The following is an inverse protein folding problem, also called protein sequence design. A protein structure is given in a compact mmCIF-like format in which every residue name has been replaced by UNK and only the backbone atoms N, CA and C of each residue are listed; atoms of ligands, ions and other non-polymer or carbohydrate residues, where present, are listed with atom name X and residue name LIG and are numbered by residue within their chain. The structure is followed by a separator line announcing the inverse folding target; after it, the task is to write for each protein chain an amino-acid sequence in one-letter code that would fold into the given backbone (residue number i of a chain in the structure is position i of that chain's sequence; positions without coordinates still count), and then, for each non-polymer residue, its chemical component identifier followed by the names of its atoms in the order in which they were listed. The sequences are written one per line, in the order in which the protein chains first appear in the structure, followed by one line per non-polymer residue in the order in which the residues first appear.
data_IF_506370220791
#
_entry.id   IF_506370220791
#
_cell.length_a   1.000
_cell.length_b   1.000
_cell.length_c   1.000
_cell.angle_alpha   90.00
_cell.angle_beta   90.00
_cell.angle_gamma   90.00
#
_symmetry.space_group_name_H-M   'P 1'
#
loop_
_entity.id
_entity.type
_entity.pdbx_description
1 polymer ?
#
# COMPACT_ATOMS: atom_id res chain seq x y z
N UNK A 1 -17.25 -58.19 56.46
CA UNK A 1 -17.91 -58.30 54.97
C UNK A 1 -17.47 -57.34 53.95
N UNK A 2 -17.13 -57.99 53.35
CA UNK A 2 -16.22 -57.32 52.35
C UNK A 2 -16.68 -55.91 51.30
N UNK A 3 -14.78 -55.49 51.17
CA UNK A 3 -14.67 -54.46 50.19
C UNK A 3 -15.06 -55.28 48.85
N UNK A 4 -15.18 -53.98 48.04
CA UNK A 4 -15.62 -54.23 46.81
C UNK A 4 -14.84 -52.67 45.77
N UNK A 5 -13.69 -53.20 45.55
CA UNK A 5 -12.84 -52.33 44.40
C UNK A 5 -13.71 -51.98 43.11
N UNK A 6 -13.98 -50.84 42.91
CA UNK A 6 -13.81 -51.00 41.24
C UNK A 6 -12.88 -50.17 40.84
N UNK A 7 -12.04 -50.87 40.09
CA UNK A 7 -10.92 -50.75 39.51
C UNK A 7 -11.02 -49.88 38.23
N UNK A 8 -10.31 -48.81 38.27
CA UNK A 8 -10.54 -47.65 37.65
C UNK A 8 -9.48 -48.72 36.33
N UNK A 9 -10.17 -49.33 35.04
CA UNK A 9 -10.16 -49.92 33.68
C UNK A 9 -8.69 -48.86 32.89
N UNK A 10 -7.65 -48.87 33.22
CA UNK A 10 -6.83 -48.41 32.39
C UNK A 10 -7.39 -49.11 31.01
N UNK A 11 -8.14 -48.03 30.46
CA UNK A 11 -8.55 -48.21 29.01
C UNK A 11 -7.14 -48.51 27.88
N UNK A 12 -6.22 -48.69 27.41
CA UNK A 12 -5.43 -48.68 26.52
C UNK A 12 -5.41 -48.28 25.03
N UNK A 13 -6.48 -46.87 25.32
CA UNK A 13 -6.42 -45.70 23.96
C UNK A 13 -5.26 -45.18 25.00
N UNK A 14 -3.61 -45.27 24.51
CA UNK A 14 -2.49 -44.47 23.94
C UNK A 14 -2.97 -43.64 22.42
N UNK A 15 -4.42 -43.07 22.76
CA UNK A 15 -4.89 -42.15 21.44
C UNK A 15 -3.37 -41.12 21.68
N UNK A 16 -2.93 -41.57 20.89
CA UNK A 16 -1.50 -40.98 20.74
C UNK A 16 -1.66 -39.24 20.52
N UNK A 17 -1.68 -38.55 21.39
CA UNK A 17 -1.99 -37.11 21.20
C UNK A 17 -0.91 -36.57 20.54
N UNK A 18 -1.38 -36.33 19.34
CA UNK A 18 0.21 -36.17 18.42
C UNK A 18 0.06 -34.72 18.29
N UNK A 19 -1.00 -33.86 18.52
CA UNK A 19 -0.87 -32.71 18.47
C UNK A 19 -0.38 -31.81 19.86
N UNK A 20 -0.30 -32.76 21.33
CA UNK A 20 0.52 -32.18 22.32
C UNK A 20 1.94 -32.46 22.12
N UNK A 21 2.36 -33.97 21.36
CA UNK A 21 4.00 -33.85 20.86
C UNK A 21 4.61 -33.19 20.21
N UNK A 22 3.86 -32.05 19.20
CA UNK A 22 4.43 -31.06 18.52
C UNK A 22 4.93 -30.01 19.25
N UNK A 23 6.08 -29.79 18.70
CA UNK A 23 7.56 -28.58 19.49
C UNK A 23 6.13 -26.89 19.40
N UNK A 24 5.94 -26.15 20.67
CA UNK A 24 5.60 -25.08 20.86
C UNK A 24 5.63 -24.13 19.97
N UNK A 25 6.88 -23.94 18.99
CA UNK A 25 6.94 -23.11 17.66
C UNK A 25 5.30 -23.61 16.78
N UNK A 26 5.35 -24.93 16.67
CA UNK A 26 4.58 -25.71 15.28
C UNK A 26 3.25 -25.33 16.02
N UNK A 27 3.04 -25.77 17.39
CA UNK A 27 1.14 -25.26 17.78
C UNK A 27 1.24 -23.76 17.72
N UNK A 28 1.93 -22.44 18.08
CA UNK A 28 1.70 -21.41 17.68
C UNK A 28 1.39 -21.35 16.42
N UNK A 29 1.93 -21.53 15.61
CA UNK A 29 1.59 -21.43 14.12
C UNK A 29 0.40 -22.03 13.92
N UNK A 30 0.07 -22.88 14.02
CA UNK A 30 -1.54 -23.62 14.13
C UNK A 30 -2.24 -22.91 14.55
N UNK A 31 -2.03 -21.74 15.90
CA UNK A 31 -2.93 -21.22 16.55
C UNK A 31 -2.88 -19.96 15.37
N UNK A 32 -1.82 -19.63 14.52
CA UNK A 32 -1.86 -18.83 13.89
C UNK A 32 -3.26 -18.29 13.14
N UNK A 33 -3.75 -19.32 12.35
CA UNK A 33 -4.37 -20.14 11.27
C UNK A 33 -6.01 -19.60 11.98
N UNK A 34 -6.07 -19.33 12.94
CA UNK A 34 -7.36 -19.46 13.68
C UNK A 34 -7.85 -18.35 14.36
N UNK A 35 -9.04 -17.64 14.62
CA UNK A 35 -9.35 -17.04 16.05
C UNK A 35 -8.76 -16.82 17.39
N UNK A 36 -8.40 -15.84 17.72
CA UNK A 36 -8.20 -16.11 19.35
C UNK A 36 -9.23 -17.30 20.49
N UNK A 37 -10.18 -16.77 19.58
CA UNK A 37 -11.11 -17.34 20.94
C UNK A 37 -10.99 -18.94 20.01
N UNK A 38 -11.03 -19.26 19.19
CA UNK A 38 -10.55 -20.66 18.80
C UNK A 38 -9.48 -21.26 19.00
N UNK A 39 -8.49 -20.67 19.37
CA UNK A 39 -7.23 -21.20 19.68
C UNK A 39 -7.29 -21.09 21.42
N UNK A 40 -8.23 -20.16 22.10
CA UNK A 40 -8.88 -20.49 23.16
C UNK A 40 -9.60 -21.47 23.37
N UNK A 41 -10.62 -22.18 22.77
CA UNK A 41 -11.44 -23.45 22.79
C UNK A 41 -10.65 -24.56 22.68
N UNK A 42 -9.20 -24.58 22.32
CA UNK A 42 -8.26 -25.87 22.16
C UNK A 42 -8.05 -26.29 23.70
N UNK A 43 -8.09 -25.21 24.93
CA UNK A 43 -7.90 -25.20 25.86
C UNK A 43 -8.81 -26.50 26.58
N UNK A 44 -9.25 -27.00 26.07
CA UNK A 44 -10.58 -28.06 26.20
C UNK A 44 -9.94 -29.16 25.86
N UNK A 45 -9.23 -29.81 25.09
CA UNK A 45 -8.48 -30.87 24.45
C UNK A 45 -7.36 -31.41 25.20
N UNK A 46 -6.53 -30.95 26.06
CA UNK A 46 -5.92 -31.69 27.00
C UNK A 46 -5.66 -30.96 28.44
N UNK A 47 -4.87 -31.01 29.31
CA UNK A 47 -4.27 -30.30 30.58
C UNK A 47 -3.01 -29.28 30.13
N UNK A 48 -2.62 -29.67 28.82
CA UNK A 48 -1.71 -28.97 28.47
C UNK A 48 -1.65 -27.99 27.32
N UNK A 49 -2.46 -28.14 26.37
CA UNK A 49 -3.40 -27.18 25.74
C UNK A 49 -4.16 -26.09 26.33
N UNK A 50 -4.25 -26.09 27.75
CA UNK A 50 -5.01 -24.89 28.74
C UNK A 50 -4.50 -24.09 28.58
N UNK A 51 -3.35 -23.75 28.27
CA UNK A 51 -2.50 -22.54 28.67
C UNK A 51 -1.80 -22.01 27.28
N UNK A 52 -1.55 -22.99 26.12
CA UNK A 52 -0.74 -22.77 24.85
C UNK A 52 -1.11 -21.33 24.28
N UNK A 53 -2.44 -21.41 24.23
CA UNK A 53 -2.69 -19.88 23.11
C UNK A 53 -2.71 -18.35 24.39
N UNK A 54 -1.90 -18.79 25.86
CA UNK A 54 -1.61 -17.38 25.92
C UNK A 54 -0.09 -17.24 26.03
N UNK A 55 0.41 -18.09 25.44
CA UNK A 55 1.26 -18.32 25.45
C UNK A 55 2.07 -17.59 23.63
N UNK A 56 1.23 -17.64 23.28
CA UNK A 56 1.95 -17.10 21.66
C UNK A 56 1.96 -15.65 21.82
N UNK A 57 3.61 -15.59 21.01
CA UNK A 57 4.13 -14.06 20.85
C UNK A 57 3.01 -13.32 19.72
N UNK A 58 2.16 -13.77 19.36
CA UNK A 58 0.82 -12.83 18.43
C UNK A 58 -0.11 -12.87 18.93
N UNK A 59 -0.55 -11.75 19.05
CA UNK A 59 -2.05 -11.78 19.45
C UNK A 59 -2.49 -10.80 18.68
N UNK A 60 -4.03 -10.83 17.91
CA UNK A 60 -4.44 -10.20 17.06
C UNK A 60 -6.09 -10.16 17.67
N UNK A 61 -6.34 -8.93 17.75
CA UNK A 61 -7.61 -8.18 18.30
C UNK A 61 -8.30 -7.88 17.04
N UNK A 62 -9.14 -8.73 16.24
CA UNK A 62 -9.55 -8.21 14.85
C UNK A 62 -10.98 -7.61 15.09
N UNK A 63 -11.65 -6.84 14.32
CA UNK A 63 -13.14 -6.42 13.73
C UNK A 63 -14.10 -8.03 14.56
N UNK A 64 -13.46 -8.97 14.13
CA UNK A 64 -14.62 -9.93 14.40
C UNK A 64 -14.62 -10.91 15.86
N UNK A 65 -13.89 -9.92 16.70
CA UNK A 65 -13.43 -10.44 17.79
C UNK A 65 -14.69 -10.38 18.89
N UNK A 66 -15.56 -11.03 19.55
CA UNK A 66 -16.44 -11.43 20.33
C UNK A 66 -17.71 -10.45 19.61
N UNK A 67 -17.58 -10.81 18.26
CA UNK A 67 -19.42 -10.60 17.68
C UNK A 67 -20.72 -10.85 18.67
N UNK A 68 -20.10 -12.40 19.34
CA UNK A 68 -21.14 -13.38 20.40
C UNK A 68 -21.07 -12.88 21.62
N UNK A 69 -21.94 -11.74 21.94
CA UNK A 69 -21.90 -11.35 23.38
C UNK A 69 -22.47 -9.87 23.98
N UNK A 70 -24.12 -10.44 24.08
CA UNK A 70 -24.17 -9.18 24.74
C UNK A 70 -23.92 -9.47 26.30
N UNK A 71 -23.13 -8.36 27.10
CA UNK A 71 -23.70 -8.39 28.85
C UNK A 71 -21.90 -8.16 29.54
N UNK A 72 -20.66 -8.13 28.83
CA UNK A 72 -19.60 -7.75 28.79
C UNK A 72 -18.89 -6.93 28.07
N UNK A 73 -17.85 -5.59 28.51
CA UNK A 73 -17.44 -4.46 27.73
C UNK A 73 -15.93 -5.68 27.15
N UNK A 74 -16.17 -5.50 25.70
CA UNK A 74 -14.86 -5.93 24.96
C UNK A 74 -13.25 -5.46 25.31
N UNK A 75 -13.24 -4.14 26.11
CA UNK A 75 -12.19 -3.89 26.94
C UNK A 75 -11.94 -4.75 28.17
N UNK A 76 -12.94 -5.54 29.02
CA UNK A 76 -12.99 -6.29 29.42
C UNK A 76 -12.09 -7.14 29.07
N UNK A 77 -12.72 -8.13 28.16
CA UNK A 77 -12.45 -9.33 27.46
C UNK A 77 -10.60 -8.98 27.21
N UNK A 78 -10.73 -8.05 26.79
CA UNK A 78 -8.94 -7.64 25.95
C UNK A 78 -7.86 -7.69 27.41
N UNK A 79 -8.58 -6.57 27.61
CA UNK A 79 -7.90 -6.76 29.50
C UNK A 79 -7.91 -7.92 30.53
N UNK A 80 -8.57 -8.90 30.77
CA UNK A 80 -8.04 -10.05 30.36
C UNK A 80 -7.63 -11.44 29.75
N UNK A 81 -7.68 -11.15 28.53
CA UNK A 81 -6.43 -11.79 27.84
C UNK A 81 -4.85 -11.28 28.20
N UNK A 82 -4.79 -10.07 28.28
CA UNK A 82 -3.39 -9.43 28.19
C UNK A 82 -2.75 -9.78 29.70
N UNK A 83 -3.76 -9.53 30.66
CA UNK A 83 -3.38 -9.97 32.16
C UNK A 83 -3.00 -11.54 32.37
N UNK A 84 -3.67 -12.31 31.32
CA UNK A 84 -3.78 -13.77 31.53
C UNK A 84 -2.57 -14.57 30.66
N UNK A 85 -2.27 -13.56 29.86
CA UNK A 85 -1.09 -13.91 28.81
C UNK A 85 0.24 -13.99 29.71
N UNK A 86 0.96 -14.85 28.93
CA UNK A 86 2.57 -15.00 29.94
C UNK A 86 3.97 -15.43 28.90
N UNK A 87 4.30 -14.78 28.96
CA UNK A 87 5.85 -14.34 27.75
C UNK A 87 5.54 -12.89 27.39
N UNK A 88 6.56 -12.83 25.97
CA UNK A 88 6.73 -11.57 25.12
C UNK A 88 5.57 -11.58 24.44
N UNK A 89 4.79 -10.88 24.00
CA UNK A 89 3.94 -10.48 23.17
C UNK A 89 4.61 -9.32 22.18
N UNK A 90 5.26 -10.14 20.73
CA UNK A 90 5.82 -9.54 19.90
C UNK A 90 5.34 -8.93 18.88
N UNK A 91 4.06 -9.55 18.63
CA UNK A 91 3.52 -8.72 17.60
C UNK A 91 1.53 -8.41 17.69
N UNK A 92 1.65 -7.16 17.88
CA UNK A 92 0.19 -7.15 18.72
C UNK A 92 -0.49 -6.41 17.36
N UNK A 93 -2.09 -6.70 17.48
CA UNK A 93 -3.29 -6.07 16.03
C UNK A 93 -3.83 -6.50 17.39
N UNK A 94 -4.85 -4.47 16.95
CA UNK A 94 -5.46 -4.40 17.79
C UNK A 94 -5.99 -3.76 16.25
N UNK A 95 -8.05 -3.81 16.28
CA UNK A 95 -9.09 -2.97 15.57
C UNK A 95 -9.46 -2.24 16.18
N UNK A 96 -9.23 -1.02 16.37
CA UNK A 96 -9.52 0.13 16.97
C UNK A 96 -11.25 0.36 17.20
N UNK A 97 -12.14 -0.12 16.01
CA UNK A 97 -13.21 0.31 15.29
C UNK A 97 -14.17 -0.89 16.36
N UNK A 98 -13.56 -2.12 16.99
CA UNK A 98 -14.59 -2.42 18.34
C UNK A 98 -14.46 -1.85 19.41
N UNK A 99 -13.80 -0.68 19.67
CA UNK A 99 -14.06 -0.05 21.37
C UNK A 99 -14.49 1.32 20.39
N UNK A 100 -15.02 1.95 21.45
CA UNK A 100 -16.36 3.09 21.57
C UNK A 100 -14.87 4.30 21.94
N UNK A 101 -14.60 5.22 21.40
CA UNK A 101 -13.54 6.63 21.74
C UNK A 101 -13.71 6.55 22.78
N UNK A 102 -14.89 6.89 23.41
CA UNK A 102 -14.46 6.93 25.04
C UNK A 102 -13.70 6.32 25.84
N UNK A 103 -13.24 5.20 25.41
CA UNK A 103 -12.23 4.23 26.23
C UNK A 103 -11.08 4.10 25.70
N UNK A 104 -10.46 4.95 24.94
CA UNK A 104 -9.28 4.50 24.39
C UNK A 104 -7.98 4.82 24.88
N UNK A 105 -9.28 5.39 26.71
CA UNK A 105 -7.50 5.65 27.63
C UNK A 105 -7.13 4.50 28.08
N UNK A 106 -8.02 3.06 27.96
CA UNK A 106 -7.52 1.84 28.19
C UNK A 106 -6.72 1.35 27.17
N UNK A 107 -6.97 1.94 26.16
CA UNK A 107 -5.60 0.92 25.06
C UNK A 107 -4.34 1.69 25.62
N UNK A 108 -4.40 2.86 26.21
CA UNK A 108 -3.01 3.42 26.57
C UNK A 108 -2.15 2.95 27.72
N UNK A 109 -3.07 1.65 29.07
CA UNK A 109 -2.42 0.96 29.74
C UNK A 109 -2.34 -0.24 28.58
N UNK A 110 -2.70 -0.27 27.79
CA UNK A 110 -2.64 -2.03 26.69
C UNK A 110 -1.23 -1.36 26.17
N UNK A 111 -1.02 -0.47 25.96
CA UNK A 111 0.36 0.30 24.78
C UNK A 111 1.45 0.28 25.97
N UNK A 112 1.50 1.03 27.12
CA UNK A 112 2.22 0.62 28.19
C UNK A 112 2.41 -0.70 28.37
N UNK A 113 2.02 -1.38 28.94
CA UNK A 113 1.87 -3.29 29.23
C UNK A 113 2.96 -3.65 28.10
N UNK A 114 2.53 -3.76 26.71
CA UNK A 114 3.42 -4.04 25.36
C UNK A 114 4.27 -3.31 25.07
N UNK A 115 4.45 -2.21 25.53
CA UNK A 115 5.64 -1.67 25.46
C UNK A 115 6.98 -1.86 26.36
N UNK A 116 6.31 -2.90 27.28
CA UNK A 116 7.57 -3.27 28.56
C UNK A 116 8.10 -5.42 28.18
N UNK A 117 6.59 -5.61 27.36
CA UNK A 117 7.03 -6.54 26.85
C UNK A 117 7.40 -7.53 25.49
N UNK A 118 8.51 -6.56 25.03
CA UNK A 118 9.14 -7.22 23.79
C UNK A 118 8.83 -6.73 22.79
N UNK A 119 7.88 -5.84 22.69
CA UNK A 119 6.97 -5.92 21.55
C UNK A 119 7.97 -5.21 20.36
N UNK A 120 7.76 -5.54 19.02
CA UNK A 120 8.27 -4.93 17.66
C UNK A 120 6.96 -4.73 16.90
N UNK A 121 6.12 -6.08 16.69
CA UNK A 121 4.94 -5.17 15.39
C UNK A 121 4.14 -4.63 16.39
N UNK A 122 3.56 -4.27 15.81
CA UNK A 122 2.60 -2.91 16.37
C UNK A 122 1.48 -2.55 15.00
N UNK A 123 0.36 -2.74 15.07
CA UNK A 123 -0.70 -2.76 14.10
C UNK A 123 -2.36 -2.50 14.84
N UNK A 124 -2.15 -0.85 15.22
CA UNK A 124 -3.61 -0.03 14.84
C UNK A 124 -4.35 -0.62 13.98
N UNK A 125 -5.36 -0.72 13.35
CA UNK A 125 -6.07 -0.96 12.15
C UNK A 125 -7.42 -0.25 12.75
N UNK A 126 -8.15 0.49 11.79
CA UNK A 126 -9.33 1.20 12.30
C UNK A 126 -9.68 0.94 10.54
N UNK A 127 -10.78 -0.01 10.50
CA UNK A 127 -11.38 -0.11 9.51
C UNK A 127 -12.83 0.38 9.36
N UNK A 128 -13.36 0.96 10.46
CA UNK A 128 -14.61 2.11 10.37
C UNK A 128 -14.43 3.98 10.58
N UNK A 129 -14.87 4.51 9.66
CA UNK A 129 -14.67 5.87 9.65
C UNK A 129 -15.12 6.64 10.98
N UNK A 130 -14.30 6.08 12.30
CA UNK A 130 -14.24 6.98 13.57
C UNK A 130 -13.88 8.42 13.05
N UNK A 131 -15.02 9.44 13.91
CA UNK A 131 -14.70 10.78 13.53
C UNK A 131 -13.63 10.86 14.61
N UNK A 132 -13.06 10.48 15.61
CA UNK A 132 -12.25 10.60 16.25
C UNK A 132 -10.80 9.70 16.30
N UNK A 133 -9.81 10.18 15.97
CA UNK A 133 -8.59 9.65 15.94
C UNK A 133 -8.07 9.29 17.10
N UNK A 134 -7.29 7.91 17.26
CA UNK A 134 -6.72 7.53 18.32
C UNK A 134 -4.85 8.18 18.45
N UNK A 135 -5.38 9.12 19.61
CA UNK A 135 -3.30 9.47 20.11
C UNK A 135 -3.11 8.35 20.10
N UNK A 136 -1.79 8.18 19.26
CA UNK A 136 -0.70 7.09 19.90
C UNK A 136 -0.29 8.00 21.49
N UNK A 137 0.41 7.06 22.36
CA UNK A 137 0.58 7.15 23.64
C UNK A 137 2.42 7.31 23.77
N UNK A 138 2.59 7.89 24.54
CA UNK A 138 4.13 8.42 24.63
C UNK A 138 5.23 6.85 24.67
N UNK A 139 4.70 6.38 25.32
CA UNK A 139 4.89 4.98 25.80
C UNK A 139 5.84 3.72 23.98
N UNK A 140 4.93 3.88 23.26
CA UNK A 140 5.22 3.81 22.05
C UNK A 140 6.11 3.75 21.32
N UNK A 141 6.58 5.36 21.66
CA UNK A 141 7.58 5.85 21.26
C UNK A 141 8.80 5.57 21.58
N UNK A 142 9.33 4.84 22.75
CA UNK A 142 10.25 4.25 23.23
C UNK A 142 10.39 2.97 22.78
N UNK A 143 9.45 2.32 21.82
CA UNK A 143 9.79 0.87 21.71
C UNK A 143 10.38 0.37 20.29
N UNK A 144 11.53 -0.48 20.03
CA UNK A 144 12.41 -0.76 19.54
C UNK A 144 11.55 -1.90 18.73
N UNK A 145 10.93 -1.41 17.63
CA UNK A 145 9.49 -1.47 16.30
C UNK A 145 10.40 -1.98 15.31
N UNK A 146 10.21 -3.04 14.63
CA UNK A 146 10.83 -3.36 13.13
C UNK A 146 9.62 -3.29 12.64
N UNK A 147 8.36 -3.37 12.73
CA UNK A 147 6.96 -2.59 11.85
C UNK A 147 6.31 -2.03 12.45
N UNK A 148 5.11 -1.14 12.34
CA UNK A 148 4.56 -0.38 12.92
C UNK A 148 3.63 0.47 11.52
N UNK A 149 2.37 -0.68 11.72
CA UNK A 149 1.03 0.02 10.95
C UNK A 149 -0.09 1.18 11.79
N UNK A 150 -0.40 1.69 11.16
CA UNK A 150 -1.09 2.82 12.21
C UNK A 150 -2.28 3.35 10.93
N UNK A 151 -3.62 3.35 11.52
CA UNK A 151 -4.77 3.70 10.57
C UNK A 151 -5.73 4.33 12.24
N UNK A 152 -5.93 5.87 10.99
CA UNK A 152 -6.99 6.46 12.15
C UNK A 152 -6.15 7.17 13.30
N UNK A 153 -4.96 7.66 13.40
CA UNK A 153 -4.24 7.91 14.48
C UNK A 153 -3.90 9.75 14.63
N UNK A 154 -3.44 9.82 15.63
CA UNK A 154 -2.62 11.40 15.62
C UNK A 154 -0.90 10.63 16.01
N UNK A 155 -0.09 11.38 15.32
CA UNK A 155 1.04 11.21 15.54
C UNK A 155 1.75 12.39 16.15
N UNK A 156 1.75 11.87 17.65
CA UNK A 156 2.43 13.61 18.52
C UNK A 156 3.34 12.87 18.85
N UNK A 157 4.98 12.74 18.32
CA UNK A 157 6.16 12.55 19.28
C UNK A 157 6.37 13.36 20.45
N UNK A 158 6.78 12.66 21.38
CA UNK A 158 7.20 13.88 22.25
C UNK A 158 8.58 14.71 21.98
N UNK A 159 9.64 15.68 22.38
CA UNK A 159 10.34 15.99 22.07
C UNK A 159 11.93 15.58 21.90
N UNK A 160 11.89 14.63 22.76
CA UNK A 160 13.17 13.60 22.72
C UNK A 160 13.14 12.24 22.00
N UNK A 161 11.88 12.35 21.29
CA UNK A 161 11.94 11.38 20.05
C UNK A 161 12.70 11.70 18.52
N UNK A 162 13.76 10.78 18.40
CA UNK A 162 14.43 11.16 17.43
C UNK A 162 13.94 9.94 16.06
N UNK A 163 13.07 9.13 16.40
CA UNK A 163 12.85 7.79 15.51
C UNK A 163 12.55 6.61 15.95
N UNK A 164 12.34 5.42 14.75
CA UNK A 164 12.41 4.04 15.41
C UNK A 164 13.97 3.63 14.51
N UNK A 165 14.61 2.96 15.60
CA UNK A 165 16.11 2.95 14.96
C UNK A 165 16.13 1.35 14.26
N UNK A 166 15.45 0.58 14.66
CA UNK A 166 15.25 -0.99 14.31
C UNK A 166 13.88 -0.88 12.91
N UNK A 167 13.04 0.02 13.07
CA UNK A 167 12.18 -0.50 12.05
C UNK A 167 12.53 -0.47 10.83
N UNK A 168 12.06 -1.45 9.97
CA UNK A 168 12.02 -1.72 8.72
C UNK A 168 11.12 -1.39 7.94
N UNK A 169 9.48 -1.47 8.44
CA UNK A 169 8.11 -0.82 7.93
C UNK A 169 7.76 0.08 8.54
N UNK A 170 7.16 1.03 7.71
CA UNK A 170 5.88 2.08 8.62
C UNK A 170 4.67 2.11 7.31
N UNK A 171 3.75 1.32 7.45
CA UNK A 171 2.83 1.86 7.34
C UNK A 171 1.76 3.03 7.48
N UNK A 172 1.03 4.27 7.26
CA UNK A 172 0.68 5.10 8.12
C UNK A 172 -0.51 5.58 7.32
N UNK A 173 -2.05 5.17 7.75
CA UNK A 173 -2.87 5.33 7.10
C UNK A 173 -4.09 5.95 7.98
N UNK A 174 -4.40 7.63 7.39
CA UNK A 174 -5.26 8.22 7.90
C UNK A 174 -4.51 9.08 9.02
N UNK A 175 -3.67 8.76 9.04
CA UNK A 175 -2.23 10.02 10.06
C UNK A 175 -2.37 10.94 10.44
N UNK A 176 -2.57 11.55 11.07
CA UNK A 176 -2.32 13.20 11.60
C UNK A 176 -1.48 13.53 11.93
N UNK A 177 -0.18 14.29 11.66
CA UNK A 177 1.06 14.52 11.79
C UNK A 177 0.55 15.91 12.97
N UNK A 178 1.39 16.15 13.69
CA UNK A 178 1.21 16.82 15.31
C UNK A 178 2.50 17.33 15.96
N UNK A 179 3.61 17.74 14.81
CA UNK A 179 4.80 17.94 14.81
C UNK A 179 5.77 19.21 15.38
N UNK A 180 6.46 18.69 16.50
CA UNK A 180 6.75 20.52 16.73
C UNK A 180 7.90 20.46 16.03
N UNK A 181 8.71 21.62 15.63
CA UNK A 181 10.05 21.97 14.95
C UNK A 181 11.01 20.88 15.73
N UNK A 182 11.10 20.41 17.45
CA UNK A 182 11.99 19.72 17.70
C UNK A 182 12.18 18.12 17.24
N UNK A 183 10.38 17.55 17.13
CA UNK A 183 9.92 16.51 16.59
C UNK A 183 10.24 16.36 15.06
N UNK A 184 9.93 17.28 14.38
CA UNK A 184 9.98 16.64 12.82
C UNK A 184 10.76 16.30 12.58
N UNK A 185 12.12 15.70 12.63
CA UNK A 185 13.00 14.91 12.57
C UNK A 185 12.92 13.43 12.77
N UNK A 186 12.45 12.36 11.90
CA UNK A 186 12.33 11.01 12.10
C UNK A 186 13.54 10.21 11.36
N UNK A 187 14.37 9.89 12.36
CA UNK A 187 15.53 8.77 12.45
C UNK A 187 15.53 7.84 11.96
N UNK A 188 14.97 7.26 11.02
CA UNK A 188 14.77 5.44 10.50
C UNK A 188 15.71 4.94 9.80
N UNK A 189 17.00 4.58 10.17
CA UNK A 189 18.40 4.49 9.39
C UNK A 189 17.91 3.16 9.01
N UNK A 190 17.02 2.08 9.33
CA UNK A 190 16.98 0.82 8.44
C UNK A 190 15.43 0.62 7.67
N UNK A 191 14.89 1.80 7.77
CA UNK A 191 13.34 1.33 7.31
C UNK A 191 13.68 1.00 5.64
N UNK A 192 12.81 0.31 5.21
CA UNK A 192 12.92 -0.56 3.47
C UNK A 192 11.98 -0.35 2.97
N UNK A 193 10.56 0.51 3.78
CA UNK A 193 9.23 0.16 3.19
C UNK A 193 8.39 1.36 3.97
N UNK A 194 8.11 2.53 3.21
CA UNK A 194 7.36 3.43 3.71
C UNK A 194 5.91 4.17 3.14
N UNK A 195 4.91 4.18 3.84
CA UNK A 195 3.58 4.25 3.41
C UNK A 195 2.63 4.98 3.38
N UNK A 196 2.39 6.18 2.60
CA UNK A 196 1.67 7.63 3.22
C UNK A 196 -0.05 6.93 2.79
N UNK A 197 -0.80 6.71 3.40
CA UNK A 197 -2.29 7.06 2.82
C UNK A 197 -3.22 7.83 3.35
N UNK A 198 -3.81 8.86 2.28
CA UNK A 198 -4.41 9.93 3.19
C UNK A 198 -4.27 10.39 4.56
N UNK A 199 -2.49 10.85 4.76
CA UNK A 199 -2.29 10.96 5.65
C UNK A 199 -2.11 12.93 5.63
N UNK A 200 -2.40 13.81 6.72
CA UNK A 200 -2.59 15.18 6.67
C UNK A 200 -1.25 15.38 7.33
N UNK A 201 -0.79 16.94 7.75
CA UNK A 201 0.57 17.28 8.56
C UNK A 201 1.99 16.97 8.33
N UNK A 202 2.21 16.75 6.80
CA UNK A 202 3.46 15.84 6.65
C UNK A 202 4.38 17.32 6.08
N UNK A 203 3.75 18.38 6.27
CA UNK A 203 4.66 19.63 5.75
C UNK A 203 6.05 20.26 7.00
N UNK A 204 5.81 19.56 7.99
CA UNK A 204 6.84 19.45 8.88
C UNK A 204 7.62 18.13 9.22
N UNK A 205 7.00 17.08 8.91
CA UNK A 205 7.97 15.99 8.61
C UNK A 205 9.38 16.12 7.93
N UNK A 206 10.47 15.50 8.31
CA UNK A 206 12.31 15.04 7.81
C UNK A 206 12.58 13.51 8.29
N UNK A 207 12.54 13.01 7.23
CA UNK A 207 12.90 11.84 7.15
C UNK A 207 14.27 11.44 6.90
N UNK A 208 14.64 10.76 7.84
CA UNK A 208 16.35 10.41 7.49
C UNK A 208 16.14 8.43 7.59
N UNK A 209 16.20 7.97 6.15
CA UNK A 209 16.24 6.47 5.97
C UNK A 209 16.73 6.32 4.66
N UNK A 210 18.11 6.01 4.93
CA UNK A 210 19.07 5.70 3.93
C UNK A 210 18.70 4.59 3.21
N UNK A 211 17.96 3.78 3.61
CA UNK A 211 18.18 1.89 3.48
C UNK A 211 16.97 1.79 2.90
N UNK A 212 16.09 3.04 2.40
CA UNK A 212 14.58 2.73 2.03
C UNK A 212 14.41 2.65 0.70
N UNK A 213 13.87 1.97 0.18
CA UNK A 213 13.84 0.73 -1.11
C UNK A 213 12.32 1.10 -1.65
N UNK A 214 11.45 1.37 -1.06
CA UNK A 214 9.93 1.72 -1.24
C UNK A 214 9.22 2.71 -0.86
N UNK A 215 8.46 3.66 -1.23
CA UNK A 215 8.18 4.77 -0.76
C UNK A 215 6.97 4.82 -1.86
N UNK A 216 5.54 5.29 -1.14
CA UNK A 216 4.39 4.97 -1.37
C UNK A 216 3.82 6.44 -0.83
N UNK A 217 2.90 7.15 -1.94
CA UNK A 217 2.09 8.00 -1.31
C UNK A 217 1.00 8.22 -1.95
N UNK A 218 0.05 7.84 -1.53
CA UNK A 218 -1.38 7.44 -1.47
C UNK A 218 -2.97 8.51 -1.00
N UNK A 219 -2.77 8.87 -1.81
CA UNK A 219 -4.72 10.05 -1.19
C UNK A 219 -4.10 11.13 -0.56
N UNK A 220 -3.02 11.50 -0.86
CA UNK A 220 -2.50 12.74 0.54
C UNK A 220 -2.22 13.81 -0.39
N UNK A 221 -2.66 15.18 0.40
CA UNK A 221 -2.63 16.01 0.37
C UNK A 221 -1.08 16.91 -0.67
N UNK A 222 -1.17 17.27 -1.76
CA UNK A 222 -0.22 17.92 -1.77
C UNK A 222 1.05 18.79 -1.46
N UNK A 223 0.18 19.86 -1.03
CA UNK A 223 0.67 20.95 -0.25
C UNK A 223 1.38 20.41 1.25
N UNK A 224 1.24 19.35 1.25
CA UNK A 224 1.50 18.48 2.70
C UNK A 224 3.39 18.05 2.08
N UNK A 225 3.54 18.07 1.25
CA UNK A 225 4.85 16.94 0.44
C UNK A 225 6.07 17.89 0.06
N UNK A 226 6.44 18.00 1.29
CA UNK A 226 7.84 19.07 0.82
C UNK A 226 9.34 18.11 0.71
N UNK A 227 9.14 18.21 -0.79
CA UNK A 227 10.13 17.00 -0.70
C UNK A 227 12.18 17.02 -0.14
N UNK A 228 12.17 18.47 -0.09
CA UNK A 228 13.42 18.69 1.13
C UNK A 228 13.37 17.67 2.36
N UNK A 229 12.13 17.55 3.18
CA UNK A 229 11.98 16.75 3.94
C UNK A 229 12.59 15.17 4.31
N UNK A 230 12.50 14.56 2.55
CA UNK A 230 13.49 13.45 2.35
C UNK A 230 15.15 13.21 2.22
N UNK A 231 15.59 12.79 3.47
CA UNK A 231 17.02 12.92 3.22
C UNK A 231 17.81 11.85 3.35
N UNK A 232 17.97 11.77 1.86
CA UNK A 232 19.40 10.34 1.78
C UNK A 232 18.50 9.14 0.93
N UNK A 233 17.67 9.34 0.90
CA UNK A 233 16.70 8.32 0.02
C UNK A 233 17.28 7.49 -1.32
N UNK A 234 18.02 7.42 -1.50
CA UNK A 234 19.01 7.26 -2.97
C UNK A 234 18.89 5.98 -3.16
N UNK A 235 18.58 4.47 -2.49
CA UNK A 235 18.59 3.61 -3.01
C UNK A 235 16.61 3.10 -3.16
N UNK A 236 16.10 3.99 -3.43
CA UNK A 236 14.14 3.71 -3.65
C UNK A 236 14.37 3.29 -5.28
N UNK A 237 13.49 2.15 -5.19
CA UNK A 237 13.86 1.43 -6.50
C UNK A 237 12.32 1.43 -6.34
N UNK A 238 11.19 1.63 -6.07
CA UNK A 238 9.97 1.50 -5.72
C UNK A 238 9.39 2.63 -5.47
N UNK A 239 8.71 3.58 -6.17
CA UNK A 239 7.69 4.78 -6.22
C UNK A 239 6.97 5.04 -6.71
N UNK A 240 5.57 5.18 -5.49
CA UNK A 240 4.52 6.04 -5.90
C UNK A 240 3.90 7.11 -5.43
N UNK A 241 3.08 8.02 -6.09
CA UNK A 241 2.36 8.74 -6.23
C UNK A 241 1.17 9.43 -6.41
N UNK A 242 -0.06 9.44 -5.57
CA UNK A 242 -1.33 9.16 -5.86
C UNK A 242 -2.08 10.69 -5.04
N UNK A 243 -1.92 11.42 -5.36
CA UNK A 243 -2.95 12.56 -4.28
C UNK A 243 -4.04 12.70 -4.19
N UNK A 244 -4.26 13.13 -3.49
CA UNK A 244 -6.13 12.60 -2.89
C UNK A 244 -7.30 13.64 -4.07
N UNK A 245 -6.38 15.17 -4.34
CA UNK A 245 -7.15 16.04 -5.43
C UNK A 245 -6.50 16.42 -6.11
N UNK A 246 -6.64 17.45 -7.46
CA UNK A 246 -6.19 18.31 -8.37
C UNK A 246 -6.04 19.77 -7.46
N UNK A 247 -5.11 20.07 -7.19
CA UNK A 247 -4.21 21.28 -6.72
C UNK A 247 -5.20 22.47 -7.79
N UNK A 248 -6.03 23.44 -6.84
CA UNK A 248 -6.55 24.58 -6.95
C UNK A 248 -5.54 25.70 -8.27
N UNK A 249 -5.79 26.03 -9.12
CA UNK A 249 -4.99 27.06 -10.04
C UNK A 249 -4.04 27.90 -8.83
N UNK A 250 -4.40 28.25 -7.52
CA UNK A 250 -3.55 28.86 -7.22
C UNK A 250 -2.50 28.84 -6.17
N UNK A 251 -2.44 27.31 -5.99
CA UNK A 251 -1.31 26.46 -5.82
C UNK A 251 -0.29 25.95 -6.29
N UNK A 252 -0.26 26.41 -7.20
CA UNK A 252 0.72 25.38 -8.15
C UNK A 252 2.08 25.46 -8.39
N UNK A 253 2.27 27.07 -7.20
CA UNK A 253 4.00 27.87 -7.41
C UNK A 253 4.58 26.69 -6.06
N UNK A 254 3.81 26.52 -4.76
CA UNK A 254 3.83 25.38 -3.89
C UNK A 254 3.70 23.81 -4.20
N UNK A 255 3.49 23.46 -5.53
CA UNK A 255 2.97 22.39 -5.98
C UNK A 255 4.03 21.36 -5.76
N UNK A 256 4.00 20.17 -5.50
CA UNK A 256 5.45 18.72 -5.29
C UNK A 256 6.09 19.13 -6.95
N UNK A 257 7.41 19.40 -7.22
CA UNK A 257 7.90 19.35 -8.40
C UNK A 257 8.61 18.25 -8.16
N UNK A 258 8.01 17.05 -9.00
CA UNK A 258 7.65 15.85 -9.73
C UNK A 258 9.56 15.56 -10.16
N UNK A 259 9.84 16.41 -11.07
CA UNK A 259 11.30 16.42 -11.62
C UNK A 259 12.64 16.39 -10.72
N UNK A 260 12.20 17.29 -9.89
CA UNK A 260 13.16 17.29 -8.63
C UNK A 260 13.23 16.28 -7.46
N UNK A 261 11.98 15.36 -7.41
CA UNK A 261 11.68 14.97 -6.71
C UNK A 261 12.41 13.42 -7.70
N UNK A 262 11.94 12.96 -8.63
CA UNK A 262 12.26 11.76 -9.19
C UNK A 262 13.99 12.26 -9.68
N UNK A 263 14.97 13.61 -9.87
CA UNK A 263 16.17 13.55 -10.02
C UNK A 263 16.46 12.93 -8.71
N UNK A 264 16.35 12.99 -7.65
CA UNK A 264 16.83 12.87 -6.55
C UNK A 264 16.89 11.25 -6.07
N UNK A 265 15.93 10.33 -6.79
CA UNK A 265 15.57 9.08 -6.74
C UNK A 265 16.07 8.26 -8.38
N UNK A 266 17.71 8.28 -7.74
CA UNK A 266 18.70 7.91 -9.15
C UNK A 266 18.00 6.12 -9.49
N UNK A 267 18.07 5.64 -8.48
CA UNK A 267 18.20 3.93 -8.53
C UNK A 267 15.99 3.58 -8.93
N UNK A 268 15.26 4.63 -9.24
CA UNK A 268 14.06 3.95 -8.96
C UNK A 268 13.71 2.80 -10.60
N UNK A 269 13.40 2.01 -10.97
CA UNK A 269 12.82 0.95 -11.48
C UNK A 269 11.87 0.84 -11.73
N UNK A 270 10.91 1.33 -10.34
CA UNK A 270 9.25 0.95 -10.65
C UNK A 270 8.33 2.25 -10.33
N UNK A 271 7.76 2.96 -11.11
CA UNK A 271 7.18 4.18 -10.73
C UNK A 271 5.76 4.20 -10.82
N UNK A 272 4.96 4.42 -10.13
CA UNK A 272 3.43 4.84 -10.35
C UNK A 272 3.14 6.18 -10.11
N UNK A 273 2.38 6.71 -10.86
CA UNK A 273 1.88 8.02 -10.96
C UNK A 273 0.46 7.61 -11.38
N UNK A 274 -0.50 8.76 -10.83
CA UNK A 274 -2.28 8.87 -11.14
C UNK A 274 -2.62 9.95 -12.10
N UNK A 275 -3.44 9.76 -13.05
CA UNK A 275 -3.73 11.46 -13.70
C UNK A 275 -3.32 12.85 -12.91
N UNK A 276 -3.54 13.25 -11.73
CA UNK A 276 -3.83 14.46 -11.43
C UNK A 276 -2.24 14.20 -10.95
N UNK A 277 -1.19 13.73 -10.49
CA UNK A 277 0.72 13.37 -10.49
C UNK A 277 1.18 13.79 -11.98
N UNK A 278 0.74 13.17 -13.25
CA UNK A 278 0.54 13.82 -14.12
C UNK A 278 0.77 15.23 -14.45
N UNK A 279 -0.47 16.52 -14.04
CA UNK A 279 -0.12 17.22 -14.54
C UNK A 279 0.52 18.35 -14.25
N UNK A 280 1.26 17.86 -12.80
CA UNK A 280 2.51 18.35 -11.96
C UNK A 280 3.72 18.50 -12.76
N UNK A 281 4.27 18.02 -14.06
CA UNK A 281 4.70 17.64 -14.96
C UNK A 281 4.66 18.39 -15.77
N UNK A 282 3.45 18.83 -16.41
CA UNK A 282 3.11 19.23 -17.51
C UNK A 282 3.29 21.15 -17.23
N UNK A 283 3.09 21.35 -16.01
CA UNK A 283 3.50 22.94 -16.18
C UNK A 283 4.92 23.75 -15.64
N UNK A 284 6.43 22.20 -16.44
CA UNK A 284 6.94 22.97 -16.02
C UNK A 284 8.05 22.47 -17.81
N UNK A 285 9.00 23.20 -18.08
CA UNK A 285 9.55 23.07 -19.16
C UNK A 285 10.85 22.15 -19.38
N UNK A 286 10.13 21.11 -19.29
CA UNK A 286 10.73 19.73 -18.78
C UNK A 286 11.39 18.69 -19.38
N UNK A 287 11.14 18.79 -20.57
CA UNK A 287 11.51 17.61 -21.76
C UNK A 287 12.88 17.13 -22.00
N UNK A 288 13.94 18.29 -21.55
CA UNK A 288 15.67 17.63 -21.54
C UNK A 288 15.87 17.32 -20.33
N UNK A 289 15.40 17.44 -19.11
CA UNK A 289 16.18 17.07 -17.79
C UNK A 289 15.50 15.91 -17.02
N UNK A 290 14.68 15.12 -18.05
CA UNK A 290 14.49 13.92 -17.49
C UNK A 290 14.55 12.53 -17.85
N UNK A 291 15.35 12.90 -19.16
CA UNK A 291 15.79 11.89 -19.75
C UNK A 291 17.05 10.96 -18.62
N UNK A 292 18.09 11.62 -18.14
CA UNK A 292 19.11 11.27 -17.44
C UNK A 292 18.61 10.68 -16.20
N UNK A 293 17.41 10.83 -15.83
CA UNK A 293 16.88 10.60 -14.23
C UNK A 293 16.19 9.56 -14.43
N UNK A 294 15.62 9.32 -15.59
CA UNK A 294 14.38 7.84 -15.87
C UNK A 294 15.38 6.68 -16.26
N UNK A 295 16.68 6.76 -16.41
CA UNK A 295 17.24 5.40 -17.28
C UNK A 295 17.00 4.25 -16.76
N UNK A 296 17.11 4.21 -15.66
CA UNK A 296 17.03 3.30 -14.82
C UNK A 296 15.39 2.48 -14.71
N UNK A 297 14.27 3.62 -15.09
CA UNK A 297 13.04 2.76 -15.14
C UNK A 297 12.09 1.86 -15.56
N UNK A 298 11.78 0.44 -15.43
CA UNK A 298 11.67 -0.64 -16.03
C UNK A 298 10.27 -0.68 -15.99
N UNK A 299 9.72 -0.48 -15.34
CA UNK A 299 7.93 -0.63 -14.74
C UNK A 299 7.49 0.88 -14.69
N UNK A 300 6.70 1.04 -15.59
CA UNK A 300 5.72 2.51 -15.61
C UNK A 300 4.35 2.45 -15.55
N UNK A 301 4.01 2.41 -14.05
CA UNK A 301 2.18 2.24 -14.21
C UNK A 301 1.27 3.54 -13.92
N UNK A 302 0.44 3.89 -14.74
CA UNK A 302 -0.49 5.19 -14.28
C UNK A 302 -1.96 4.44 -14.09
N UNK A 303 -2.38 5.38 -12.95
CA UNK A 303 -3.55 5.22 -12.78
C UNK A 303 -4.81 6.37 -12.38
N UNK A 304 -6.03 6.06 -13.17
CA UNK A 304 -6.95 7.06 -13.34
C UNK A 304 -6.89 8.20 -14.82
N UNK A 305 -5.82 7.71 -15.79
CA UNK A 305 -5.14 7.92 -16.77
C UNK A 305 -6.43 8.63 -18.02
N UNK A 306 -6.82 10.07 -18.21
CA UNK A 306 -7.65 10.47 -18.86
C UNK A 306 -7.25 10.73 -20.13
N UNK A 307 -7.07 10.14 -21.33
CA UNK A 307 -7.22 10.31 -23.23
C UNK A 307 -7.72 12.00 -23.11
N UNK A 308 -8.55 12.36 -22.47
CA UNK A 308 -9.29 13.78 -23.11
C UNK A 308 -8.82 15.27 -22.31
N UNK A 309 -7.36 14.82 -21.63
CA UNK A 309 -6.27 15.56 -20.88
C UNK A 309 -5.28 15.89 -21.41
N UNK A 310 -5.11 17.24 -22.12
CA UNK A 310 -3.93 17.48 -22.42
C UNK A 310 -2.57 17.47 -22.08
N UNK A 311 -2.79 17.99 -21.02
CA UNK A 311 -1.50 18.13 -19.47
C UNK A 311 -0.86 16.61 -19.30
N UNK A 312 -2.15 15.41 -18.98
CA UNK A 312 -1.57 14.24 -18.73
C UNK A 312 -0.79 13.62 -20.15
N UNK A 313 -2.01 13.90 -21.18
CA UNK A 313 -0.90 12.95 -22.01
C UNK A 313 0.51 13.58 -22.70
N UNK A 314 1.02 15.10 -22.84
CA UNK A 314 1.60 15.48 -22.91
C UNK A 314 3.08 14.86 -21.81
N UNK A 315 2.28 14.91 -20.86
CA UNK A 315 3.21 14.25 -19.45
C UNK A 315 3.40 13.00 -19.47
N UNK A 316 2.75 12.17 -19.85
CA UNK A 316 3.17 10.49 -20.71
C UNK A 316 4.24 10.83 -21.61
N UNK A 317 3.95 11.35 -22.82
CA UNK A 317 4.85 11.65 -23.92
C UNK A 317 6.00 11.95 -23.01
N UNK A 318 6.11 13.07 -22.58
CA UNK A 318 7.50 13.18 -22.14
C UNK A 318 8.65 12.22 -20.99
N UNK A 319 7.36 11.63 -20.24
CA UNK A 319 8.15 10.85 -19.37
C UNK A 319 8.67 9.54 -20.65
N UNK A 320 8.07 8.54 -21.18
CA UNK A 320 8.15 7.60 -22.24
C UNK A 320 9.29 8.34 -23.24
N UNK A 321 9.44 9.65 -23.44
CA UNK A 321 11.12 9.92 -24.23
C UNK A 321 11.72 9.59 -23.36
N UNK A 322 12.17 9.70 -21.78
CA UNK A 322 12.82 9.55 -21.05
C UNK A 322 13.17 8.37 -20.23
N UNK A 323 12.51 7.08 -20.65
CA UNK A 323 12.44 6.03 -20.31
C UNK A 323 13.42 4.70 -21.16
N UNK A 324 14.44 4.83 -21.44
CA UNK A 324 14.88 3.85 -22.43
C UNK A 324 14.95 2.63 -22.65
N UNK A 325 14.74 2.41 -20.98
CA UNK A 325 14.97 0.56 -20.49
C UNK A 325 13.83 0.41 -19.91
N UNK A 326 12.76 0.68 -20.04
CA UNK A 326 11.01 0.80 -20.21
C UNK A 326 10.87 -0.74 -20.55
N UNK A 327 10.57 -1.47 -19.85
CA UNK A 327 9.91 -3.28 -20.28
C UNK A 327 8.54 -3.34 -20.47
N UNK A 328 7.85 -2.86 -19.01
CA UNK A 328 6.46 -2.49 -18.81
C UNK A 328 5.91 -1.30 -18.84
N UNK A 329 4.90 -1.41 -19.86
CA UNK A 329 3.31 -0.07 -19.43
C UNK A 329 2.38 -0.48 -19.16
N UNK A 330 2.03 0.29 -17.50
CA UNK A 330 0.36 0.13 -17.70
C UNK A 330 -0.34 1.15 -17.58
N UNK A 331 -1.73 1.69 -18.13
CA UNK A 331 -2.53 2.55 -18.46
C UNK A 331 -3.65 2.15 -17.56
N UNK A 332 -3.60 2.08 -16.22
CA UNK A 332 -5.60 2.10 -16.08
C UNK A 332 -6.12 3.80 -16.20
N UNK A 333 -7.13 3.66 -17.40
CA UNK A 333 -7.96 4.97 -17.54
C UNK A 333 -8.96 5.56 -16.36
N UNK A 334 -9.08 6.37 -16.58
CA UNK A 334 -10.25 6.97 -15.86
C UNK A 334 -11.72 7.05 -16.56
N UNK A 335 -12.70 6.52 -15.76
CA UNK A 335 -13.81 6.55 -16.49
C UNK A 335 -14.36 7.80 -17.26
N UNK A 336 -15.17 7.59 -18.53
CA UNK A 336 -15.84 8.55 -19.30
C UNK A 336 -16.39 9.89 -17.84
N UNK A 337 -16.37 11.04 -17.83
CA UNK A 337 -16.91 11.94 -16.98
C UNK A 337 -18.15 12.81 -18.33
N UNK A 338 -19.38 12.58 -18.15
CA UNK A 338 -20.11 12.71 -19.16
C UNK A 338 -19.71 14.33 -19.14
N UNK A 339 -19.12 15.05 -20.28
CA UNK A 339 -19.28 16.21 -20.42
C UNK A 339 -17.98 16.76 -20.82
N UNK A 340 -16.68 15.73 -21.16
CA UNK A 340 -15.72 16.15 -21.48
C UNK A 340 -15.58 16.54 -22.65
N UNK A 341 -14.77 17.71 -22.83
CA UNK A 341 -14.43 18.43 -24.03
C UNK A 341 -13.55 17.42 -25.05
N UNK A 342 -13.96 17.31 -26.18
CA UNK A 342 -13.37 16.35 -27.23
C UNK A 342 -11.79 16.64 -27.45
N UNK A 343 -10.41 15.99 -26.61
CA UNK A 343 -9.22 17.21 -27.36
C UNK A 343 -9.09 16.63 -28.89
N UNK A 344 -8.45 17.69 -29.31
CA UNK A 344 -8.75 17.55 -30.89
C UNK A 344 -7.18 16.55 -31.50
N UNK A 345 -7.93 15.81 -32.28
CA UNK A 345 -7.19 14.31 -32.71
C UNK A 345 -5.74 15.01 -33.03
N UNK A 346 -5.50 15.83 -33.62
CA UNK A 346 -4.11 16.33 -34.19
C UNK A 346 -3.09 16.30 -33.22
N UNK A 347 -2.95 16.53 -32.14
CA UNK A 347 -1.91 16.51 -30.79
C UNK A 347 -1.00 15.68 -31.39
N UNK A 348 -1.08 14.05 -31.26
CA UNK A 348 -0.45 13.22 -31.71
C UNK A 348 0.45 13.22 -33.21
N UNK A 349 0.01 14.63 -33.89
CA UNK A 349 0.75 14.97 -35.40
C UNK A 349 1.42 16.40 -35.28
N UNK A 350 1.42 16.81 -34.30
CA UNK A 350 2.00 18.42 -34.10
C UNK A 350 3.05 18.61 -33.64
N UNK A 351 4.30 18.87 -34.01
CA UNK A 351 5.81 19.02 -33.41
C UNK A 351 6.06 17.98 -32.51
N UNK A 352 7.63 17.63 -33.45
CA UNK A 352 8.55 16.78 -32.52
C UNK A 352 7.81 15.81 -31.60
N UNK A 353 6.36 14.80 -32.04
CA UNK A 353 5.64 13.91 -30.75
C UNK A 353 6.62 12.55 -31.40
N UNK A 354 7.82 12.42 -31.70
CA UNK A 354 8.01 11.15 -31.94
C UNK A 354 8.35 10.62 -30.31
N UNK A 355 7.80 9.21 -29.58
CA UNK A 355 8.51 8.89 -28.74
C UNK A 355 9.63 8.46 -29.12
N UNK A 356 10.67 8.95 -28.39
CA UNK A 356 12.17 7.85 -28.78
C UNK A 356 12.15 6.33 -28.49
N UNK A 357 12.71 5.78 -29.64
CA UNK A 357 12.36 4.02 -29.67
C UNK A 357 12.21 3.55 -28.02
N UNK A 358 11.03 3.48 -28.14
CA UNK A 358 11.04 2.01 -26.87
C UNK A 358 11.10 0.34 -27.14
N UNK A 359 12.73 0.88 -27.03
CA UNK A 359 13.70 -0.19 -27.84
C UNK A 359 13.42 -1.79 -26.71
N UNK A 360 13.09 -1.32 -25.35
CA UNK A 360 12.66 -2.45 -24.26
C UNK A 360 11.70 -2.69 -23.91
N UNK A 361 10.52 -2.30 -24.18
CA UNK A 361 9.18 -2.43 -24.00
C UNK A 361 8.58 -3.81 -24.45
N UNK A 362 8.36 -4.93 -23.65
CA UNK A 362 7.97 -6.19 -23.68
C UNK A 362 6.28 -6.33 -23.32
N UNK A 363 6.38 -5.42 -22.76
CA UNK A 363 4.41 -5.87 -22.19
C UNK A 363 3.96 -3.68 -22.28
N UNK A 364 2.47 -4.22 -23.17
CA UNK A 364 1.93 -2.43 -23.00
C UNK A 364 0.53 -3.65 -21.84
N UNK A 365 -0.14 -2.79 -20.82
CA UNK A 365 -1.52 -2.65 -20.65
C UNK A 365 -2.11 -1.89 -20.61
N UNK A 366 -3.22 -1.64 -21.68
CA UNK A 366 -4.71 -0.52 -20.94
C UNK A 366 -5.68 -1.10 -20.90
N UNK A 367 -6.03 -0.54 -19.79
CA UNK A 367 -7.33 -0.83 -18.94
C UNK A 367 -8.40 -0.07 -18.70
N UNK A 368 -9.47 -0.27 -18.75
CA UNK A 368 -10.91 0.67 -18.58
C UNK A 368 -10.74 1.29 -20.16
N UNK A 369 -10.41 0.55 -21.45
CA UNK A 369 -10.22 1.24 -22.68
C UNK A 369 -11.94 1.47 -23.33
N UNK A 370 -11.60 2.90 -24.11
CA UNK A 370 -13.02 3.01 -24.48
C UNK A 370 -12.88 3.22 -26.08
N UNK A 371 -12.25 2.80 -26.50
CA UNK A 371 -11.57 2.71 -28.44
C UNK A 371 -11.74 4.43 -29.17
N UNK A 372 -11.47 5.26 -28.01
CA UNK A 372 -11.50 6.85 -28.80
C UNK A 372 -10.65 6.53 -29.89
N UNK A 373 -10.41 7.66 -30.57
CA UNK A 373 -9.98 8.15 -31.72
C UNK A 373 -8.26 8.11 -30.93
N UNK A 374 -7.68 8.70 -30.39
CA UNK A 374 -7.07 9.30 -29.33
C UNK A 374 -6.09 7.95 -28.41
N UNK A 375 -6.96 7.11 -28.14
CA UNK A 375 -6.45 6.04 -27.44
C UNK A 375 -5.91 4.68 -28.63
N UNK A 376 -7.23 4.81 -29.51
CA UNK A 376 -6.62 3.83 -31.00
C UNK A 376 -5.19 4.61 -31.49
N UNK A 377 -5.07 6.10 -31.56
CA UNK A 377 -3.81 6.58 -32.01
C UNK A 377 -2.73 6.14 -30.57
N UNK A 378 -2.84 6.46 -29.59
CA UNK A 378 -1.78 6.02 -28.34
C UNK A 378 -1.19 4.36 -29.05
N UNK A 379 -2.22 3.72 -29.84
CA UNK A 379 -1.89 2.11 -29.19
C UNK A 379 -0.86 1.95 -30.85
N UNK A 380 -1.00 2.95 -31.56
CA UNK A 380 -0.62 2.89 -33.09
C UNK A 380 0.59 3.70 -32.75
N UNK A 381 0.59 4.15 -31.99
CA UNK A 381 1.98 5.24 -31.63
C UNK A 381 3.33 4.32 -30.67
N UNK A 382 2.48 3.99 -29.64
CA UNK A 382 3.83 2.95 -28.67
C UNK A 382 3.91 0.95 -29.96
N UNK A 383 2.90 0.91 -30.57
CA UNK A 383 3.45 -0.33 -31.54
C UNK A 383 4.55 0.26 -32.84
N UNK A 384 3.94 1.44 -33.28
CA UNK A 384 5.05 2.09 -33.86
C UNK A 384 6.55 2.07 -33.28
N UNK A 385 6.70 2.14 -32.32
CA UNK A 385 8.31 3.03 -30.99
C UNK A 385 8.58 1.73 -30.60
N UNK A 386 7.89 0.65 -30.50
CA UNK A 386 8.39 -0.72 -29.63
C UNK A 386 8.42 -2.15 -30.58
N UNK A 387 9.37 -2.71 -31.32
CA UNK A 387 9.74 -3.24 -31.99
C UNK A 387 9.67 -4.45 -31.58
N UNK A 388 9.92 -5.17 -29.76
CA UNK A 388 10.34 -6.02 -29.58
C UNK A 388 9.20 -6.66 -28.70
N UNK A 389 7.74 -5.36 -28.87
CA UNK A 389 6.79 -5.48 -27.86
C UNK A 389 5.92 -7.11 -27.69
N UNK A 390 6.11 -8.30 -26.78
CA UNK A 390 6.11 -9.62 -26.98
C UNK A 390 4.31 -9.41 -26.40
N UNK A 391 3.92 -8.92 -25.70
CA UNK A 391 2.50 -8.59 -24.92
C UNK A 391 1.71 -7.53 -24.36
N UNK A 392 0.78 -7.22 -25.25
CA UNK A 392 -0.23 -6.41 -25.48
C UNK A 392 -1.55 -6.96 -24.78
N UNK A 393 -2.13 -6.39 -23.62
CA UNK A 393 -3.51 -6.71 -23.14
C UNK A 393 -3.92 -5.65 -23.36
N UNK A 394 -5.44 -5.29 -23.29
CA UNK A 394 -6.41 -4.75 -23.99
C UNK A 394 -7.38 -4.69 -23.16
N UNK A 395 -7.97 -4.07 -22.01
CA UNK A 395 -9.03 -4.51 -21.54
C UNK A 395 -10.30 -3.44 -21.21
N UNK A 396 -11.46 -3.74 -22.02
CA UNK A 396 -12.25 -2.68 -22.57
C UNK A 396 -13.37 -2.80 -20.92
N UNK A 397 -13.61 -0.92 -21.15
CA UNK A 397 -14.12 -0.64 -20.19
C UNK A 397 -15.77 -1.22 -20.09
N UNK A 398 -16.46 -1.46 -18.76
CA UNK A 398 -17.44 -2.22 -18.62
C UNK A 398 -18.96 -1.59 -19.35
N UNK A 399 -18.60 -0.24 -18.85
CA UNK A 399 -20.01 1.01 -20.22
C UNK A 399 -19.67 0.86 -21.29
N UNK A 400 -18.25 0.09 -22.13
CA UNK A 400 -18.80 -0.05 -23.76
C UNK A 400 -19.73 -1.00 -23.66
N UNK A 401 -20.61 -0.85 -25.12
CA UNK A 401 -21.43 -1.82 -25.30
C UNK A 401 -20.78 -2.70 -26.09
N UNK A 402 -21.06 -4.14 -26.10
CA UNK A 402 -20.53 -5.42 -26.82
C UNK A 402 -19.97 -5.34 -28.14
N UNK A 403 -20.87 -3.98 -29.04
CA UNK A 403 -20.80 -4.00 -30.20
C UNK A 403 -19.55 -3.17 -30.16
N UNK A 404 -19.52 -2.49 -29.43
CA UNK A 404 -18.19 -1.20 -29.62
C UNK A 404 -17.38 -2.24 -29.37
N UNK A 405 -17.30 -2.81 -28.38
CA UNK A 405 -16.38 -3.91 -28.20
C UNK A 405 -15.92 -4.95 -29.05
N UNK A 406 -16.73 -5.40 -29.66
CA UNK A 406 -16.09 -6.58 -30.86
C UNK A 406 -15.27 -5.41 -31.69
N UNK A 407 -15.54 -4.11 -32.09
CA UNK A 407 -15.20 -2.97 -33.35
C UNK A 407 -13.61 -3.20 -32.63
N UNK A 408 -13.98 -2.59 -31.54
CA UNK A 408 -12.17 -2.41 -30.90
C UNK A 408 -11.50 -3.72 -31.27
N UNK A 409 -11.93 -4.89 -30.79
CA UNK A 409 -10.62 -5.82 -30.67
C UNK A 409 -10.61 -6.45 -32.08
N UNK A 410 -11.39 -6.20 -33.20
CA UNK A 410 -11.42 -6.08 -34.49
C UNK A 410 -10.00 -5.24 -35.13
N UNK A 411 -9.89 -3.81 -35.04
CA UNK A 411 -9.37 -2.73 -34.75
C UNK A 411 -7.76 -3.14 -34.28
N UNK A 412 -7.86 -3.48 -33.13
CA UNK A 412 -6.36 -4.39 -32.49
C UNK A 412 -6.10 -5.45 -32.89
N UNK A 413 -6.71 -6.15 -33.38
CA UNK A 413 -6.46 -7.26 -34.21
C UNK A 413 -5.38 -7.23 -35.17
N UNK A 414 -5.83 -6.12 -36.25
CA UNK A 414 -5.44 -5.58 -37.36
C UNK A 414 -3.85 -4.57 -37.29
N UNK A 415 -3.79 -4.06 -36.28
CA UNK A 415 -2.55 -3.77 -35.57
C UNK A 415 -1.89 -4.73 -35.24
N UNK A 416 -1.80 -5.71 -34.39
CA UNK A 416 -1.44 -6.63 -34.26
C UNK A 416 -0.68 -7.84 -35.57
N UNK A 417 -1.61 -8.07 -36.02
CA UNK A 417 -1.33 -8.20 -37.54
C UNK A 417 0.11 -7.90 -38.21
N UNK A 418 0.64 -7.34 -38.49
CA UNK A 418 1.81 -6.21 -38.96
C UNK A 418 2.44 -6.16 -37.95
N UNK A 419 2.66 -7.05 -36.99
CA UNK A 419 3.70 -7.36 -35.58
C UNK A 419 3.86 -8.41 -35.72
N UNK A 420 5.19 -9.38 -36.45
CA UNK A 420 5.82 -10.20 -35.30
C UNK A 420 6.32 -10.48 -34.38
N UNK A 421 6.39 -9.73 -33.98
CA UNK A 421 6.96 -9.54 -32.34
C UNK A 421 6.23 -9.74 -30.94
N UNK A 422 4.66 -9.50 -31.69
CA UNK A 422 3.81 -9.34 -30.59
C UNK A 422 2.66 -10.97 -30.61
N UNK A 423 3.45 -11.65 -29.78
CA UNK A 423 3.24 -13.11 -29.44
C UNK A 423 1.77 -13.01 -28.81
N UNK A 424 1.63 -11.67 -27.56
CA UNK A 424 0.40 -12.41 -27.02
C UNK A 424 -0.44 -11.15 -27.40
N UNK A 425 -1.69 -10.83 -27.94
CA UNK A 425 -2.65 -10.06 -27.45
C UNK A 425 -4.20 -10.56 -27.11
N UNK A 426 -4.11 -10.09 -25.97
CA UNK A 426 -5.62 -10.06 -25.20
C UNK A 426 -6.39 -8.85 -25.42
N UNK A 427 -7.11 -8.61 -25.65
CA UNK A 427 -8.72 -7.61 -25.94
C UNK A 427 -9.71 -8.94 -25.53
N UNK A 428 -9.99 -8.26 -24.15
CA UNK A 428 -11.49 -8.75 -23.90
C UNK A 428 -11.78 -7.84 -23.06
N UNK A 429 -13.28 -7.75 -22.84
CA UNK A 429 -14.34 -7.38 -21.95
C UNK A 429 -13.97 -7.63 -20.58
N UNK A 430 -14.19 -6.40 -19.44
CA UNK A 430 -14.12 -6.66 -17.89
C UNK A 430 -15.39 -7.20 -18.01
N UNK A 431 -15.66 -8.73 -17.34
CA UNK A 431 -16.40 -9.57 -16.77
C UNK A 431 -16.12 -9.92 -15.40
N UNK A 432 -16.96 -9.37 -14.61
CA UNK A 432 -17.18 -10.03 -13.13
C UNK A 432 -16.72 -11.20 -13.05
#
# INVERSE_FOLDING_TARGET
MITNSYKRLHDGRDKLDRLTDLPINVIHQIQELMTIEDAARMSVLSSDWRYIWASNPKLTISANFCRKGKQSSITDIINRVLLHHYGPIKTFLLDLSIINPSEHSVIDLWMLHLSRNGLVDLTLRCLEHLNTPYKLPSSVYGVELEHLNLSNCIFRPPCSFRGFQKLKSLSLNRVSFQLDVASSFLCVPNLLDLMFTQCSGLHHLNIYAPELLCLKFCNCGIDTIKWISFKDCRKVIFFAVMPQQEVSQNGQHEAMNLVKLLGSLPEVRALILDGCSLKFLASSNVARRLSTILNHLVNLEFYLFDFNDEDQICSLLCILRSCLNLKLLNLLLSRIKNGSRKVDSNQLKGQGCGIDELNNLQTLGIHGFHGSKVELRFVRLVLASAPILEKMTINVDEEVSERKATKISKIIGVFAYSRPALTQVICQRHQH
#
